data_IF_037155601081
#
_entry.id   IF_037155601081
#
_cell.length_a   1.000
_cell.length_b   1.000
_cell.length_c   1.000
_cell.angle_alpha   90.00
_cell.angle_beta   90.00
_cell.angle_gamma   90.00
#
_symmetry.space_group_name_H-M   'P 1'
#
loop_
_entity.id
_entity.type
_entity.pdbx_description
1 polymer ?
#
# COMPACT_ATOMS: atom_id res chain seq x y z
N UNK A 1 -16.09 18.23 -10.73
CA UNK A 1 -15.13 18.78 -9.66
C UNK A 1 -13.73 18.00 -9.99
N UNK A 2 -12.95 18.86 -9.53
CA UNK A 2 -11.37 17.75 -10.18
C UNK A 2 -11.12 18.27 -8.66
N UNK A 3 -10.05 16.74 -8.43
CA UNK A 3 -9.84 16.02 -7.66
C UNK A 3 -8.46 17.01 -6.93
N UNK A 4 -7.81 17.58 -6.00
CA UNK A 4 -7.22 18.48 -5.67
C UNK A 4 -6.01 17.97 -5.33
N UNK A 5 -6.30 16.60 -4.04
CA UNK A 5 -5.07 15.76 -3.80
C UNK A 5 -5.28 14.80 -3.58
N UNK A 6 -4.53 13.47 -3.48
CA UNK A 6 -4.58 12.04 -3.17
C UNK A 6 -3.77 11.86 -1.58
N UNK A 7 -4.85 11.35 -0.96
CA UNK A 7 -4.62 10.78 0.25
C UNK A 7 -4.45 9.27 0.16
N UNK A 8 -2.95 8.98 0.68
CA UNK A 8 -3.12 7.49 0.58
C UNK A 8 -2.60 6.74 1.92
N UNK A 9 -3.42 6.45 2.96
CA UNK A 9 -3.64 5.75 3.54
C UNK A 9 -2.76 4.27 3.81
N UNK A 10 -1.39 3.99 4.37
CA UNK A 10 -0.87 2.62 4.39
C UNK A 10 -0.92 2.45 5.68
N UNK A 11 -1.44 0.77 5.82
CA UNK A 11 -1.57 -0.29 6.89
C UNK A 11 -0.22 -0.77 6.82
N UNK A 12 0.32 -1.32 8.26
CA UNK A 12 1.26 -2.27 8.54
C UNK A 12 0.81 -2.98 9.30
N UNK A 13 1.54 -4.44 9.11
CA UNK A 13 1.12 -5.62 9.95
C UNK A 13 1.26 -5.80 11.42
N UNK A 14 1.02 -4.82 12.07
CA UNK A 14 1.64 -4.54 13.43
C UNK A 14 0.84 -3.44 13.83
N UNK A 15 -0.78 -2.97 13.25
CA UNK A 15 -1.51 -2.32 13.53
C UNK A 15 -1.39 -0.64 13.60
N UNK A 16 -0.42 -0.60 12.94
CA UNK A 16 -0.03 1.57 12.94
C UNK A 16 -0.54 1.50 11.60
N UNK A 17 -0.89 2.64 11.48
CA UNK A 17 -1.35 3.43 10.35
C UNK A 17 -0.68 4.29 10.14
N UNK A 18 -0.44 5.46 8.72
CA UNK A 18 0.30 6.16 8.32
C UNK A 18 -0.16 7.00 6.88
N UNK A 19 -0.55 8.07 7.05
CA UNK A 19 -1.35 8.99 5.82
C UNK A 19 0.00 10.12 5.05
N UNK A 20 -0.31 9.97 3.60
CA UNK A 20 0.78 10.47 2.82
C UNK A 20 -0.57 11.71 2.33
N UNK A 21 -0.38 12.87 2.49
CA UNK A 21 -1.06 13.79 1.59
C UNK A 21 -0.15 14.18 0.20
N UNK A 22 -0.34 13.54 -0.86
CA UNK A 22 0.08 13.84 -2.15
C UNK A 22 -0.49 14.41 -3.15
N UNK A 23 0.23 15.02 -4.14
CA UNK A 23 -0.52 15.97 -5.02
C UNK A 23 0.27 15.58 -6.03
N UNK A 24 -0.80 14.42 -7.33
CA UNK A 24 0.31 14.52 -8.34
C UNK A 24 0.28 15.39 -9.38
N UNK A 25 0.99 14.99 -10.20
CA UNK A 25 1.67 15.98 -11.51
C UNK A 25 0.42 15.77 -12.31
N UNK A 26 0.24 16.31 -13.59
CA UNK A 26 -0.28 15.96 -14.47
C UNK A 26 -0.23 14.14 -15.48
N UNK A 27 0.65 13.77 -14.99
CA UNK A 27 0.36 12.41 -15.40
C UNK A 27 0.03 11.47 -14.37
N UNK A 28 -0.33 12.06 -13.17
CA UNK A 28 -0.88 11.34 -12.11
C UNK A 28 0.23 10.76 -11.43
N UNK A 29 1.35 11.57 -11.38
CA UNK A 29 2.32 11.02 -10.58
C UNK A 29 3.00 12.12 -9.40
N UNK A 30 2.99 10.98 -7.82
CA UNK A 30 3.22 12.25 -7.12
C UNK A 30 4.72 11.44 -6.36
N UNK A 31 5.53 11.62 -5.97
CA UNK A 31 6.83 11.40 -5.33
C UNK A 31 6.52 12.26 -3.84
N UNK A 32 7.10 11.25 -2.92
CA UNK A 32 7.24 11.43 -1.27
C UNK A 32 8.45 10.55 -0.27
N UNK A 33 8.57 10.83 0.54
CA UNK A 33 9.90 9.98 1.16
C UNK A 33 9.19 9.37 1.78
N UNK A 34 10.08 8.25 2.17
CA UNK A 34 9.39 6.90 2.59
C UNK A 34 9.24 7.19 4.33
N UNK A 35 8.33 7.25 4.81
CA UNK A 35 8.30 7.84 6.70
C UNK A 35 8.04 6.81 6.88
N UNK A 36 7.60 5.85 6.55
CA UNK A 36 6.92 4.47 7.45
C UNK A 36 7.39 3.07 7.23
N UNK A 37 7.24 2.28 8.74
CA UNK A 37 7.52 0.91 8.95
C UNK A 37 6.31 0.44 8.12
N UNK A 38 6.96 -0.35 7.17
CA UNK A 38 5.80 -1.22 6.53
C UNK A 38 6.02 -2.65 6.65
N UNK A 39 7.12 -2.87 6.03
CA UNK A 39 7.47 -4.23 6.19
C UNK A 39 9.10 -4.55 6.75
N UNK A 40 9.57 -5.29 7.21
CA UNK A 40 10.89 -5.96 7.88
C UNK A 40 11.96 -6.00 7.14
N UNK A 41 11.12 -5.77 5.83
CA UNK A 41 12.71 -6.72 5.18
C UNK A 41 13.33 -5.30 4.50
N UNK A 42 12.25 -3.82 4.49
CA UNK A 42 12.94 -2.60 4.03
C UNK A 42 12.90 -1.72 4.99
N UNK A 43 14.13 -1.12 5.20
CA UNK A 43 14.31 -0.06 6.44
C UNK A 43 13.45 1.21 5.19
N UNK A 44 13.52 2.45 6.45
CA UNK A 44 12.60 3.26 6.32
C UNK A 44 13.10 4.38 5.87
N UNK A 45 13.65 4.13 4.41
CA UNK A 45 14.75 4.37 3.48
C UNK A 45 14.17 4.78 2.46
N UNK A 46 14.78 6.19 1.05
CA UNK A 46 14.45 6.21 0.21
C UNK A 46 12.81 6.94 -0.28
N UNK A 47 12.77 7.02 -1.34
CA UNK A 47 11.45 7.61 -2.03
C UNK A 47 10.28 6.90 -2.91
N UNK A 48 9.29 6.98 -2.27
CA UNK A 48 7.90 6.52 -3.30
C UNK A 48 7.94 7.70 -4.19
N UNK A 49 7.99 6.94 -5.47
CA UNK A 49 7.22 7.32 -6.56
C UNK A 49 6.14 6.49 -6.76
N UNK A 50 4.52 7.39 -6.63
CA UNK A 50 3.33 6.56 -6.86
C UNK A 50 2.29 7.11 -8.27
N UNK A 51 2.44 6.27 -9.22
CA UNK A 51 1.04 6.78 -10.15
C UNK A 51 -0.01 6.76 -9.37
N UNK A 52 -0.99 7.45 -9.62
CA UNK A 52 -2.51 7.49 -8.83
C UNK A 52 -3.31 8.13 -9.80
N UNK A 53 -3.78 7.67 -10.91
CA UNK A 53 -4.52 7.98 -12.07
C UNK A 53 -6.10 8.46 -11.70
N UNK A 54 -6.44 9.36 -12.25
CA UNK A 54 -7.99 9.53 -11.85
C UNK A 54 -8.80 7.73 -12.02
N UNK A 55 -9.67 7.67 -11.39
CA UNK A 55 -10.47 6.47 -11.27
C UNK A 55 -11.50 6.55 -12.97
N UNK A 56 -10.91 5.77 -13.59
CA UNK A 56 -11.20 5.38 -14.89
C UNK A 56 -12.25 3.60 -14.89
N UNK A 57 -12.58 3.50 -16.38
CA UNK A 57 -12.71 2.11 -16.30
C UNK A 57 -12.19 1.47 -15.68
N UNK A 58 -10.52 1.58 -15.99
CA UNK A 58 -9.95 0.83 -15.40
C UNK A 58 -8.76 1.05 -13.91
N UNK A 59 -8.43 0.68 -13.45
CA UNK A 59 -7.60 0.71 -12.33
C UNK A 59 -6.13 0.38 -12.66
N UNK A 60 -5.20 1.41 -12.51
CA UNK A 60 -3.79 0.84 -12.28
C UNK A 60 -2.99 1.76 -11.66
N UNK A 61 -2.81 1.62 -9.98
CA UNK A 61 -2.10 1.55 -9.07
C UNK A 61 -0.72 1.28 -9.24
N UNK A 62 0.38 2.21 -9.25
CA UNK A 62 1.56 1.57 -8.87
C UNK A 62 2.37 2.63 -7.90
N UNK A 63 2.75 1.63 -7.02
CA UNK A 63 3.71 2.33 -6.03
C UNK A 63 5.04 1.67 -6.02
N UNK A 64 6.15 2.40 -6.10
CA UNK A 64 7.38 2.08 -6.43
C UNK A 64 8.69 2.89 -5.31
N UNK A 65 9.07 1.77 -4.89
CA UNK A 65 10.02 2.29 -3.68
C UNK A 65 12.04 1.96 -4.56
N UNK A 66 12.31 3.36 -4.42
CA UNK A 66 13.11 3.67 -4.71
C UNK A 66 14.56 3.98 -4.44
N UNK A 67 15.48 3.79 -3.94
CA UNK A 67 16.31 3.42 -3.07
C UNK A 67 17.99 3.23 -3.60
N UNK A 68 18.89 4.30 -2.80
CA UNK A 68 20.06 4.48 -3.11
C UNK A 68 20.73 3.26 -3.38
N UNK A 69 21.39 2.81 -4.57
CA UNK A 69 22.38 1.49 -3.89
C UNK A 69 21.97 0.10 -4.23
N UNK A 70 20.19 0.27 -3.83
CA UNK A 70 19.21 -1.17 -4.20
C UNK A 70 18.56 -1.39 -5.35
N UNK A 71 18.00 -2.48 -5.73
CA UNK A 71 16.83 -2.57 -6.80
C UNK A 71 15.60 -1.91 -6.23
N UNK A 72 14.83 -1.20 -7.40
CA UNK A 72 13.39 -0.78 -6.66
C UNK A 72 12.44 -1.72 -6.29
N UNK A 73 11.96 -1.73 -5.47
CA UNK A 73 10.38 -2.26 -5.18
C UNK A 73 9.40 -1.52 -5.97
N UNK A 74 8.51 -2.55 -6.58
CA UNK A 74 7.18 -2.31 -7.20
C UNK A 74 6.11 -3.20 -6.71
N UNK A 75 5.33 -2.61 -6.42
CA UNK A 75 3.97 -2.95 -5.91
C UNK A 75 2.86 -2.01 -6.98
N UNK A 76 2.31 -3.02 -7.78
CA UNK A 76 0.98 -2.59 -8.43
C UNK A 76 -0.16 -3.45 -8.40
N UNK A 77 -1.13 -2.72 -8.29
CA UNK A 77 -2.93 -2.92 -8.43
C UNK A 77 -3.10 -2.89 -9.34
N UNK A 78 -3.96 -3.53 -10.43
CA UNK A 78 -4.88 -3.52 -11.72
C UNK A 78 -6.20 -4.18 -11.65
N UNK A 79 -6.84 -3.74 -11.71
CA UNK A 79 -8.47 -3.58 -11.87
C UNK A 79 -9.44 -3.59 -12.65
N UNK A 80 -10.43 -3.63 -13.20
CA UNK A 80 -11.76 -3.03 -14.29
C UNK A 80 -12.54 -2.40 -12.99
N UNK A 81 -13.28 -1.04 -13.08
CA UNK A 81 -14.36 -0.25 -12.76
C UNK A 81 -15.67 -1.68 -12.63
N UNK A 82 -16.46 -2.00 -11.61
CA UNK A 82 -17.45 -3.04 -11.58
C UNK A 82 -18.43 -1.46 -10.74
N UNK A 83 -19.72 -1.37 -10.91
CA UNK A 83 -20.45 -1.00 -10.51
C UNK A 83 -21.10 -1.35 -9.28
N UNK A 84 -21.23 -1.18 -7.74
CA UNK A 84 -20.85 -1.80 -6.79
C UNK A 84 -22.33 -1.27 -5.69
N UNK A 85 -23.29 -2.28 -6.96
CA UNK A 85 -24.94 -2.82 -6.62
C UNK A 85 -25.12 -3.60 -5.61
N UNK A 86 -26.13 -3.75 -4.77
CA UNK A 86 -26.72 -4.43 -3.86
C UNK A 86 -25.68 -5.59 -3.59
N UNK A 87 -26.66 -6.12 -4.91
CA UNK A 87 -26.53 -7.91 -5.34
C UNK A 87 -24.62 -7.80 -6.00
N UNK A 88 -24.42 -7.09 -6.54
CA UNK A 88 -22.53 -7.36 -6.40
C UNK A 88 -21.84 -7.29 -5.40
N UNK A 89 -22.38 -6.58 -4.28
CA UNK A 89 -21.80 -6.21 -3.11
C UNK A 89 -21.81 -7.70 -2.11
N UNK A 90 -23.17 -8.44 -1.97
CA UNK A 90 -23.47 -9.45 -1.61
C UNK A 90 -22.89 -10.37 -2.20
N UNK A 91 -22.90 -10.61 -3.35
CA UNK A 91 -22.23 -11.76 -4.15
C UNK A 91 -20.61 -12.13 -3.32
N UNK A 92 -19.71 -10.63 -3.62
CA UNK A 92 -18.50 -10.37 -3.16
C UNK A 92 -18.44 -10.89 -1.69
N UNK A 93 -18.84 -10.49 -1.06
CA UNK A 93 -18.88 -11.10 0.62
C UNK A 93 -19.32 -12.49 0.62
N UNK A 94 -20.48 -12.99 -0.05
CA UNK A 94 -20.49 -14.50 0.32
C UNK A 94 -19.54 -15.25 -0.77
N UNK A 95 -18.94 -14.65 -2.09
CA UNK A 95 -17.69 -15.42 -2.51
C UNK A 95 -16.57 -15.35 -1.53
N UNK A 96 -16.23 -13.96 -0.77
CA UNK A 96 -15.23 -13.69 -0.32
C UNK A 96 -15.29 -13.29 1.70
N UNK A 97 -15.78 -14.39 2.26
CA UNK A 97 -16.31 -14.09 3.76
C UNK A 97 -14.76 -14.04 4.79
N UNK A 98 -13.62 -14.61 4.61
CA UNK A 98 -12.74 -14.32 5.22
C UNK A 98 -11.94 -14.17 4.75
N UNK A 99 -11.71 -12.74 3.49
CA UNK A 99 -10.55 -12.21 2.63
C UNK A 99 -9.99 -11.35 3.23
N UNK A 100 -10.38 -10.83 4.59
CA UNK A 100 -8.96 -10.27 5.37
C UNK A 100 -8.30 -10.88 6.08
N UNK A 101 -8.87 -12.16 6.53
CA UNK A 101 -8.45 -13.26 7.43
C UNK A 101 -7.21 -13.98 6.45
N UNK A 102 -7.71 -14.08 5.08
CA UNK A 102 -6.81 -14.58 4.02
C UNK A 102 -5.91 -14.09 3.91
N UNK A 103 -6.23 -12.61 3.67
CA UNK A 103 -4.58 -11.41 3.04
C UNK A 103 -3.61 -12.01 4.12
N UNK A 104 -4.40 -11.67 5.68
CA UNK A 104 -3.30 -11.62 6.55
C UNK A 104 -2.36 -12.76 6.79
N UNK A 105 -2.83 -13.67 6.61
CA UNK A 105 -2.42 -15.29 6.80
C UNK A 105 -1.42 -15.52 5.64
N UNK A 106 -1.61 -15.02 4.42
CA UNK A 106 -0.87 -14.56 3.11
C UNK A 106 0.36 -13.78 3.61
N UNK A 107 -0.04 -12.63 4.43
CA UNK A 107 1.49 -11.52 4.25
C UNK A 107 1.69 -11.94 5.32
N UNK A 108 1.92 -13.30 6.23
CA UNK A 108 2.25 -13.93 7.39
C UNK A 108 3.39 -15.07 6.28
N UNK A 109 2.66 -15.59 6.11
CA UNK A 109 3.24 -17.07 4.95
C UNK A 109 4.39 -16.33 4.38
N UNK A 110 3.67 -15.47 3.90
CA UNK A 110 5.26 -14.50 2.41
C UNK A 110 6.13 -14.03 2.99
N UNK A 111 6.48 -13.63 4.52
CA UNK A 111 7.36 -12.68 5.41
C UNK A 111 8.10 -13.77 6.16
N UNK A 112 7.09 -14.80 6.55
CA UNK A 112 8.03 -16.00 6.98
C UNK A 112 8.75 -16.85 6.18
N UNK A 113 8.42 -16.98 4.64
CA UNK A 113 9.24 -17.85 3.39
C UNK A 113 10.36 -16.70 2.97
N UNK A 114 10.09 -15.61 3.01
CA UNK A 114 10.82 -14.28 2.76
C UNK A 114 12.31 -14.46 4.28
N UNK A 115 11.68 -14.67 5.35
CA UNK A 115 12.85 -14.71 6.72
C UNK A 115 13.49 -16.43 6.88
N UNK A 116 12.96 -17.16 5.92
CA UNK A 116 13.68 -18.49 5.92
C UNK A 116 14.35 -18.52 4.81
N UNK A 117 14.26 -17.52 3.50
CA UNK A 117 15.85 -17.06 2.85
C UNK A 117 16.58 -16.67 3.15
N UNK A 118 16.64 -16.19 3.85
CA UNK A 118 17.87 -14.99 4.56
C UNK A 118 17.42 -13.63 4.67
N UNK A 119 16.45 -13.18 4.37
CA UNK A 119 16.27 -11.77 4.29
C UNK A 119 16.71 -11.28 5.89
N UNK A 120 17.11 -10.10 5.57
CA UNK A 120 17.48 -9.45 6.82
C UNK A 120 16.46 -8.45 7.29
N UNK A 121 16.15 -8.64 8.81
CA UNK A 121 15.07 -7.94 9.64
C UNK A 121 15.84 -6.45 9.62
N UNK A 122 14.71 -6.04 9.92
CA UNK A 122 15.61 -4.22 9.66
C UNK A 122 15.03 -3.62 10.93
N UNK A 123 15.46 -2.88 12.02
CA UNK A 123 14.90 -2.60 13.09
C UNK A 123 13.89 -1.22 12.66
N UNK A 124 12.59 -1.50 13.98
CA UNK A 124 11.32 -0.27 13.88
C UNK A 124 11.95 0.47 14.42
N UNK A 125 12.67 1.88 14.14
CA UNK A 125 12.11 2.90 14.93
C UNK A 125 10.95 3.48 14.92
N UNK A 126 11.07 3.68 16.33
CA UNK A 126 9.35 4.42 16.92
C UNK A 126 9.02 5.30 16.02
N UNK A 127 8.35 5.72 14.62
CA UNK A 127 7.21 6.76 14.06
C UNK A 127 6.38 7.36 15.33
N UNK A 128 6.88 8.35 14.75
CA UNK A 128 5.38 9.27 15.36
C UNK A 128 4.59 9.18 14.84
N UNK A 129 3.33 8.59 15.21
CA UNK A 129 2.00 8.18 14.50
C UNK A 129 1.53 9.11 14.34
N UNK A 130 0.88 9.89 13.37
CA UNK A 130 -0.16 10.93 13.06
C UNK A 130 -1.48 10.22 13.32
N UNK A 131 -1.99 10.14 14.41
CA UNK A 131 -3.25 10.29 15.15
C UNK A 131 -3.89 8.54 14.97
N UNK A 132 -3.76 7.82 16.46
CA UNK A 132 -4.66 7.13 17.22
C UNK A 132 -6.25 7.60 16.76
N UNK A 133 -6.96 7.23 15.64
CA UNK A 133 -8.49 7.50 15.77
C UNK A 133 -8.64 6.53 17.07
N UNK A 134 -9.34 7.27 17.60
CA UNK A 134 -10.23 6.90 19.07
C UNK A 134 -11.04 5.78 18.68
#
# INVERSE_FOLDING_TARGET
GTPRCVVAEVHNTYGERHTYLLHPDEAGVAHVDKDFYVSPFFPVDGAYRMRLPLPADRLDLTVRLDRPGARPFTATVRGTRREATPAALLRLAVRHPLSTLAVSAGIRRHGIRLYLRGLPVQPRLSHRTTEKAT
#
